data_IF_583807244593
#
_entry.id   IF_583807244593
#
_cell.length_a   1.000
_cell.length_b   1.000
_cell.length_c   1.000
_cell.angle_alpha   90.00
_cell.angle_beta   90.00
_cell.angle_gamma   90.00
#
_symmetry.space_group_name_H-M   'P 1'
#
loop_
_entity.id
_entity.type
_entity.pdbx_description
1 polymer ?
#
# COMPACT_ATOMS: atom_id res chain seq x y z
N UNK A 1 -8.14 5.32 1.18
CA UNK A 1 -8.47 5.72 3.07
C UNK A 1 -8.04 5.17 3.79
N UNK A 2 -7.63 5.43 4.73
CA UNK A 2 -7.25 4.89 5.89
C UNK A 2 -7.84 3.82 6.18
N UNK A 3 -7.39 2.64 6.65
CA UNK A 3 -8.06 1.05 6.69
C UNK A 3 -8.27 0.48 5.16
N UNK A 4 -7.97 1.27 4.35
CA UNK A 4 -7.95 0.28 3.45
C UNK A 4 -6.49 -0.60 3.17
N UNK A 5 -7.35 -1.85 2.59
CA UNK A 5 -6.13 -2.73 2.13
C UNK A 5 -5.61 -2.56 1.00
N UNK A 6 -4.07 -3.01 0.64
CA UNK A 6 -4.01 -2.76 -0.84
C UNK A 6 -2.34 -3.30 -0.46
N UNK A 7 -2.29 -3.52 -2.18
CA UNK A 7 -0.91 -4.28 -2.68
C UNK A 7 -0.35 -3.71 -3.13
N UNK A 8 1.44 -3.66 -3.09
CA UNK A 8 2.03 -2.83 -4.20
C UNK A 8 1.84 -3.27 -5.44
N UNK A 9 1.69 -1.96 -6.37
CA UNK A 9 1.33 -1.90 -7.80
C UNK A 9 2.86 -1.97 -8.55
N UNK A 10 3.23 -3.34 -9.39
CA UNK A 10 4.31 -3.52 -9.51
C UNK A 10 4.83 -4.54 -10.98
N UNK A 11 4.65 -4.15 -12.17
CA UNK A 11 4.78 -5.53 -13.03
C UNK A 11 6.63 -6.07 -12.83
N UNK A 12 6.05 -7.53 -13.31
CA UNK A 12 7.59 -7.77 -13.20
C UNK A 12 7.74 -8.62 -12.13
N UNK A 13 8.95 -8.93 -11.61
CA UNK A 13 9.58 -9.82 -10.47
C UNK A 13 9.59 -8.97 -9.28
N UNK A 14 9.97 -7.66 -8.77
CA UNK A 14 9.57 -6.86 -8.08
C UNK A 14 8.59 -6.88 -7.17
N UNK A 15 7.29 -7.04 -8.00
CA UNK A 15 5.42 -7.29 -7.23
C UNK A 15 5.64 -8.51 -6.55
N UNK A 16 6.51 -9.52 -7.21
CA UNK A 16 6.22 -10.93 -6.75
C UNK A 16 7.44 -11.30 -5.45
N UNK A 17 7.82 -10.87 -5.22
CA UNK A 17 9.25 -10.87 -4.52
C UNK A 17 8.71 -10.03 -3.11
N UNK A 18 7.89 -8.74 -2.93
CA UNK A 18 7.42 -7.90 -2.30
C UNK A 18 6.19 -8.45 -1.61
N UNK A 19 5.57 -8.82 -2.55
CA UNK A 19 4.12 -10.15 -2.27
C UNK A 19 4.37 -10.72 -1.35
N UNK A 20 5.60 -12.05 -1.74
CA UNK A 20 5.70 -13.12 -1.22
C UNK A 20 6.03 -12.58 0.25
N UNK A 21 6.92 -11.42 0.89
CA UNK A 21 7.92 -10.91 1.81
C UNK A 21 6.71 -10.01 2.88
N UNK A 22 6.24 -8.73 1.92
CA UNK A 22 5.26 -8.54 2.93
C UNK A 22 4.02 -8.61 2.64
N UNK A 23 3.44 -9.12 1.87
CA UNK A 23 1.55 -9.23 1.33
C UNK A 23 0.87 -7.99 1.15
N UNK A 24 -0.32 -8.27 1.60
CA UNK A 24 -0.85 -6.97 1.35
C UNK A 24 -0.96 -6.06 2.66
N UNK A 25 -1.15 -4.84 2.89
CA UNK A 25 -0.87 -3.99 3.97
C UNK A 25 -2.16 -3.22 4.12
N UNK A 26 -1.91 -2.47 5.28
CA UNK A 26 -3.46 -1.84 5.72
C UNK A 26 -2.99 -0.25 6.01
N UNK A 27 -3.70 0.44 5.05
CA UNK A 27 -3.26 1.84 5.06
C UNK A 27 -3.32 3.13 6.23
N UNK A 28 -2.54 3.32 6.85
CA UNK A 28 -2.51 3.60 8.40
C UNK A 28 -2.81 5.31 7.95
N UNK A 29 -1.79 5.95 7.23
CA UNK A 29 -1.91 7.45 7.31
C UNK A 29 -1.83 7.69 5.97
N UNK A 30 -2.63 8.65 5.68
CA UNK A 30 -2.67 9.72 4.08
C UNK A 30 -1.70 10.80 4.56
N UNK A 31 -0.86 11.24 3.76
CA UNK A 31 -0.39 12.58 3.59
C UNK A 31 -0.68 13.35 2.57
N UNK A 32 -0.56 14.69 2.20
CA UNK A 32 -0.19 15.05 1.01
C UNK A 32 1.04 16.23 1.31
N UNK A 33 1.95 15.70 1.03
CA UNK A 33 3.13 17.10 1.33
C UNK A 33 2.85 18.25 0.13
N UNK A 34 2.69 17.92 -1.17
CA UNK A 34 1.88 18.62 -2.01
C UNK A 34 0.85 18.69 -2.75
N UNK A 35 -0.09 19.47 -3.54
CA UNK A 35 -0.99 19.49 -3.90
C UNK A 35 -1.22 18.29 -5.01
N UNK A 36 -0.08 17.84 -5.49
CA UNK A 36 -0.06 16.87 -6.59
C UNK A 36 0.12 15.60 -6.41
N UNK A 37 0.50 15.58 -4.94
CA UNK A 37 1.56 14.18 -4.31
C UNK A 37 0.51 13.91 -3.51
N UNK A 38 0.10 13.05 -3.39
CA UNK A 38 -0.74 11.87 -2.24
C UNK A 38 -0.13 10.51 -1.89
N UNK A 39 0.71 10.49 -0.31
CA UNK A 39 1.46 9.53 0.16
C UNK A 39 0.47 8.79 1.21
N UNK A 40 0.49 7.70 0.96
CA UNK A 40 -0.06 6.68 1.79
C UNK A 40 1.16 5.48 2.77
N UNK A 41 1.21 5.87 3.99
CA UNK A 41 1.84 4.88 4.99
C UNK A 41 1.08 3.90 5.35
N UNK A 42 1.92 2.55 4.89
CA UNK A 42 0.95 1.36 4.55
C UNK A 42 1.88 0.74 5.83
N UNK A 43 0.95 -0.62 6.54
CA UNK A 43 1.72 -1.21 7.79
C UNK A 43 1.24 -2.51 6.89
N UNK A 44 2.64 -3.54 6.39
CA UNK A 44 2.55 -4.41 5.67
C UNK A 44 2.34 -5.62 6.74
N UNK A 45 1.30 -6.69 6.52
CA UNK A 45 0.64 -7.09 7.40
C UNK A 45 1.51 -8.57 7.85
N UNK A 46 2.31 -8.96 6.88
CA UNK A 46 3.09 -9.79 6.38
C UNK A 46 4.36 -9.93 7.50
N UNK A 47 5.06 -8.55 7.24
CA UNK A 47 6.29 -8.27 8.02
C UNK A 47 6.15 -7.32 8.70
N UNK A 48 5.10 -6.67 8.91
CA UNK A 48 4.59 -5.73 10.30
C UNK A 48 5.40 -4.49 9.80
N UNK A 49 5.99 -4.39 8.98
CA UNK A 49 6.91 -3.36 8.51
C UNK A 49 6.17 -1.81 8.05
N UNK A 50 6.40 -0.42 8.31
CA UNK A 50 5.82 0.49 7.65
C UNK A 50 6.15 1.22 6.62
N UNK A 51 5.72 1.65 5.67
CA UNK A 51 6.39 2.53 4.28
C UNK A 51 5.40 3.39 3.93
N UNK A 52 6.03 3.95 3.26
CA UNK A 52 5.53 4.97 2.66
C UNK A 52 5.28 5.01 1.07
N UNK A 53 4.40 4.93 0.49
CA UNK A 53 4.32 5.03 -1.21
C UNK A 53 3.27 6.09 -1.95
N UNK A 54 3.88 6.17 -2.75
CA UNK A 54 3.02 6.94 -3.61
C UNK A 54 1.55 6.96 -3.74
N UNK A 55 0.32 7.32 -3.84
CA UNK A 55 -1.00 6.63 -4.20
C UNK A 55 -1.15 5.70 -4.85
N UNK A 56 -0.09 6.44 -6.57
CA UNK A 56 0.04 5.68 -7.73
C UNK A 56 0.50 4.22 -7.90
N UNK A 57 1.27 4.17 -6.53
CA UNK A 57 2.42 3.07 -6.78
C UNK A 57 0.94 1.80 -6.00
N UNK A 58 -0.18 1.90 -5.30
CA UNK A 58 -0.43 1.15 -4.63
C UNK A 58 -1.85 0.49 -5.05
N UNK A 59 -2.52 -0.29 -5.19
CA UNK A 59 -3.56 -0.83 -5.88
C UNK A 59 -4.63 -1.35 -4.24
N UNK A 60 -6.07 -0.71 -4.28
CA UNK A 60 -7.11 -1.30 -3.46
C UNK A 60 -7.20 -2.68 -4.05
N UNK A 61 -7.22 -3.22 -3.17
CA UNK A 61 -7.84 -4.77 -2.60
C UNK A 61 -8.60 -5.55 -2.29
N UNK A 62 -8.91 -4.65 -1.29
CA UNK A 62 -10.04 -4.49 -0.21
C UNK A 62 -11.43 -3.95 -0.86
N UNK A 63 -12.28 -4.61 -1.16
CA UNK A 63 -13.84 -4.26 -1.33
C UNK A 63 -14.63 -4.67 -0.33
N UNK A 64 -14.88 -3.96 0.51
CA UNK A 64 -15.23 -4.00 1.75
C UNK A 64 -16.78 -4.21 1.39
N UNK A 65 -17.09 -4.82 0.79
CA UNK A 65 -18.11 -4.61 1.50
C UNK A 65 -18.57 -5.08 0.36
N UNK A 66 -18.06 -5.06 1.12
CA UNK A 66 -18.82 -5.71 0.80
C UNK A 66 -19.80 -5.06 0.73
#
# INVERSE_FOLDING_TARGET
>A
MVGDIVRLSGPGGMGRTFKRTHGVGIVTKIEKPHDRRIEYEVKWLKSEERMRFNEEDLIVVSDVDG
#
